data_IF_819550307812
#
_entry.id   IF_819550307812
#
_cell.length_a   1.000
_cell.length_b   1.000
_cell.length_c   1.000
_cell.angle_alpha   90.00
_cell.angle_beta   90.00
_cell.angle_gamma   90.00
#
_symmetry.space_group_name_H-M   'P 1'
#
loop_
_entity.id
_entity.type
_entity.pdbx_description
1 polymer ?
#
# COMPACT_ATOMS: atom_id res chain seq x y z
N UNK A 1 12.83 -5.02 -0.86
CA UNK A 1 13.90 -4.10 -0.15
C UNK A 1 13.98 -2.64 -0.85
N UNK A 2 12.91 -1.73 0.12
CA UNK A 2 13.13 -0.32 0.71
C UNK A 2 14.13 0.11 1.16
N UNK A 3 14.79 1.60 0.91
CA UNK A 3 16.06 1.90 1.59
C UNK A 3 15.85 1.98 3.12
N UNK A 4 14.83 2.20 3.61
CA UNK A 4 14.27 2.12 5.12
C UNK A 4 14.73 0.75 5.47
N UNK A 5 14.08 -0.39 5.02
CA UNK A 5 14.73 -1.84 5.48
C UNK A 5 15.74 -1.95 5.13
N UNK A 6 16.88 -1.35 4.65
CA UNK A 6 18.28 -1.65 4.88
C UNK A 6 18.61 -0.60 6.13
N UNK A 7 18.47 0.58 6.11
CA UNK A 7 18.69 1.66 7.21
C UNK A 7 18.40 0.68 8.53
N UNK A 8 16.94 0.28 8.51
CA UNK A 8 16.30 -0.47 10.13
C UNK A 8 17.75 -1.63 10.00
N UNK A 9 17.75 -2.84 8.99
CA UNK A 9 18.64 -3.91 9.00
C UNK A 9 19.87 -3.68 9.36
N UNK A 10 20.62 -2.31 8.79
CA UNK A 10 21.96 -2.17 9.64
C UNK A 10 22.12 -1.77 11.12
N UNK A 11 21.15 -1.32 11.56
CA UNK A 11 21.15 -0.95 13.19
C UNK A 11 20.62 -1.96 13.74
N UNK A 12 19.80 -3.32 13.18
CA UNK A 12 18.89 -4.47 14.51
C UNK A 12 20.05 -5.37 14.10
N UNK A 13 21.16 -5.21 13.03
CA UNK A 13 21.62 -6.77 12.59
C UNK A 13 20.58 -7.40 11.65
N UNK A 14 19.44 -7.87 11.86
CA UNK A 14 18.48 -8.27 11.00
C UNK A 14 18.74 -8.93 9.78
N UNK A 15 18.84 -10.14 9.35
CA UNK A 15 19.62 -10.53 7.72
C UNK A 15 18.12 -10.32 6.99
N UNK A 16 18.54 -10.05 5.62
CA UNK A 16 17.49 -9.64 4.29
C UNK A 16 16.24 -11.40 4.73
N UNK A 17 15.17 -9.99 4.62
CA UNK A 17 14.05 -11.25 4.00
C UNK A 17 14.05 -11.37 2.21
N UNK A 18 13.84 -12.81 2.04
CA UNK A 18 13.60 -13.51 0.69
C UNK A 18 12.06 -13.97 1.06
N UNK A 19 11.16 -13.52 1.85
CA UNK A 19 9.88 -14.15 1.66
C UNK A 19 8.94 -13.50 0.43
N UNK A 20 9.05 -11.98 -0.29
CA UNK A 20 8.71 -11.94 -1.31
C UNK A 20 9.26 -12.60 -2.51
N UNK A 21 10.91 -12.74 -2.55
CA UNK A 21 11.48 -13.66 -3.56
C UNK A 21 10.18 -15.22 -3.51
N UNK A 22 10.22 -15.80 -2.65
CA UNK A 22 9.47 -17.32 -2.26
C UNK A 22 7.68 -17.13 -2.95
N UNK A 23 7.28 -15.66 -2.32
CA UNK A 23 6.15 -15.64 -2.77
C UNK A 23 6.17 -15.47 -4.40
N UNK A 24 6.79 -14.83 -4.86
CA UNK A 24 6.68 -14.17 -6.53
C UNK A 24 7.30 -16.21 -7.51
N UNK A 25 8.47 -16.71 -6.69
CA UNK A 25 8.69 -17.65 -7.29
C UNK A 25 7.19 -18.44 -7.53
N UNK A 26 6.23 -18.59 -5.92
CA UNK A 26 4.94 -19.84 -6.02
C UNK A 26 4.05 -19.45 -7.07
N UNK A 27 4.17 -17.84 -6.64
CA UNK A 27 2.96 -17.37 -7.86
C UNK A 27 3.59 -17.79 -9.52
N UNK A 28 4.63 -17.48 -9.67
CA UNK A 28 5.19 -17.65 -11.18
C UNK A 28 5.38 -19.05 -11.27
N UNK A 29 5.25 -20.09 -10.44
CA UNK A 29 5.81 -21.78 -10.76
C UNK A 29 7.03 -21.81 -10.96
N UNK A 30 7.72 -20.49 -10.47
CA UNK A 30 9.70 -20.57 -10.76
C UNK A 30 10.01 -21.83 -9.62
N UNK A 31 11.32 -22.50 -9.92
CA UNK A 31 11.98 -23.22 -9.18
C UNK A 31 12.32 -22.43 -7.67
N UNK A 32 11.61 -22.98 -6.58
CA UNK A 32 12.31 -22.47 -5.34
C UNK A 32 13.88 -22.99 -5.15
N UNK A 33 14.67 -22.12 -4.71
CA UNK A 33 15.68 -22.58 -3.94
C UNK A 33 15.79 -22.48 -2.47
N UNK A 34 16.10 -23.19 -1.29
CA UNK A 34 16.62 -23.40 -0.07
C UNK A 34 17.41 -22.28 0.02
N UNK A 35 18.31 -22.26 -0.41
CA UNK A 35 19.37 -22.01 0.20
C UNK A 35 20.01 -20.47 -0.72
N UNK A 36 19.28 -20.11 -2.09
CA UNK A 36 19.43 -19.11 -2.81
C UNK A 36 18.30 -18.38 -3.36
N UNK A 37 18.00 -17.04 -3.27
CA UNK A 37 17.16 -16.51 -3.56
C UNK A 37 17.36 -15.04 -4.57
N UNK A 38 17.51 -15.52 -5.79
CA UNK A 38 18.34 -14.45 -6.80
C UNK A 38 17.43 -12.96 -6.32
N UNK A 39 18.34 -11.82 -6.29
CA UNK A 39 17.59 -10.63 -5.50
C UNK A 39 16.71 -10.06 -6.82
N UNK A 40 16.43 -10.88 -7.66
CA UNK A 40 15.86 -9.54 -8.88
C UNK A 40 14.59 -9.93 -8.94
N UNK A 41 14.09 -11.29 -8.01
CA UNK A 41 13.03 -12.03 -7.71
C UNK A 41 12.33 -10.98 -6.20
N UNK A 42 12.99 -10.39 -5.05
CA UNK A 42 12.70 -9.87 -4.30
C UNK A 42 12.37 -8.64 -5.12
N UNK A 43 13.11 -7.91 -5.61
CA UNK A 43 13.14 -6.83 -6.07
C UNK A 43 11.61 -6.67 -7.57
N UNK A 44 11.50 -7.39 -7.89
CA UNK A 44 10.51 -8.02 -8.87
C UNK A 44 8.86 -7.70 -7.82
N UNK A 45 8.77 -8.80 -6.97
CA UNK A 45 7.62 -8.82 -5.97
C UNK A 45 7.23 -7.46 -5.72
N UNK A 46 8.53 -6.63 -4.47
CA UNK A 46 8.46 -5.36 -3.85
C UNK A 46 7.68 -4.16 -4.82
N UNK A 47 8.62 -4.24 -6.21
CA UNK A 47 8.31 -3.13 -7.45
C UNK A 47 6.94 -3.46 -7.85
N UNK A 48 6.64 -4.40 -7.90
CA UNK A 48 5.14 -4.90 -8.80
C UNK A 48 3.88 -4.80 -7.82
N UNK A 49 3.80 -5.15 -6.48
CA UNK A 49 3.36 -4.72 -5.64
C UNK A 49 3.26 -3.69 -5.36
N UNK A 50 4.15 -2.25 -5.00
CA UNK A 50 4.45 -1.31 -5.09
C UNK A 50 4.04 -0.24 -5.98
N UNK A 51 3.62 -0.92 -7.78
CA UNK A 51 3.11 -0.19 -8.47
C UNK A 51 1.66 -0.24 -8.62
N UNK A 52 1.46 -1.87 -8.08
CA UNK A 52 -0.09 -1.95 -8.15
C UNK A 52 -0.86 -1.30 -7.20
N UNK A 53 -0.44 -1.36 -6.23
CA UNK A 53 -1.27 -0.71 -5.17
C UNK A 53 -1.05 0.99 -5.08
N UNK A 54 0.24 1.56 -5.55
CA UNK A 54 -0.08 2.82 -5.75
C UNK A 54 -0.83 2.98 -6.93
N UNK A 55 -0.73 2.32 -7.81
CA UNK A 55 -2.59 2.73 -8.72
C UNK A 55 -3.67 2.90 -7.86
N UNK A 56 -3.60 1.89 -7.33
CA UNK A 56 -4.96 1.62 -6.06
C UNK A 56 -5.10 2.82 -4.94
N UNK A 57 -3.84 3.44 -4.60
CA UNK A 57 -3.88 5.16 -3.68
C UNK A 57 -3.70 6.17 -4.71
N UNK A 58 -3.54 5.78 -5.77
CA UNK A 58 -3.66 7.31 -6.82
C UNK A 58 -5.24 7.56 -7.06
N UNK A 59 -5.54 5.77 -7.43
CA UNK A 59 -7.51 6.30 -7.70
C UNK A 59 -7.65 6.76 -6.22
N UNK A 60 -7.82 6.26 -4.82
CA UNK A 60 -8.47 6.80 -3.59
C UNK A 60 -8.21 8.36 -3.83
N UNK A 61 -6.84 8.80 -4.12
CA UNK A 61 -6.64 10.27 -3.88
C UNK A 61 -7.39 10.91 -4.82
N UNK A 62 -7.32 10.85 -6.19
CA UNK A 62 -8.37 11.47 -7.13
C UNK A 62 -9.81 11.33 -7.05
N UNK A 63 -10.28 10.52 -6.12
CA UNK A 63 -11.35 10.12 -5.79
C UNK A 63 -12.16 11.00 -5.02
N UNK A 64 -11.14 11.46 -4.08
CA UNK A 64 -10.99 12.54 -2.36
C UNK A 64 -10.80 11.94 -1.58
N UNK A 65 -10.09 10.44 -0.94
CA UNK A 65 -10.06 9.96 -0.41
C UNK A 65 -8.27 10.33 -0.05
N UNK A 66 -7.94 11.83 0.71
CA UNK A 66 -6.63 12.17 0.97
C UNK A 66 -6.71 12.57 2.31
N UNK A 67 -5.51 12.56 2.46
CA UNK A 67 -5.24 13.00 3.95
C UNK A 67 -4.95 11.62 4.69
N UNK A 68 -4.26 12.03 6.27
CA UNK A 68 -3.94 10.36 7.22
C UNK A 68 -5.00 9.24 7.35
N UNK A 69 -6.37 9.51 7.29
CA UNK A 69 -7.14 8.71 7.79
C UNK A 69 -7.08 7.71 6.30
N UNK A 70 -6.89 8.21 5.28
CA UNK A 70 -6.78 7.89 3.92
C UNK A 70 -5.66 7.06 3.88
N UNK A 71 -4.62 7.58 3.93
CA UNK A 71 -3.14 7.03 4.28
C UNK A 71 -3.38 5.36 5.62
N UNK A 72 -4.29 5.92 6.22
CA UNK A 72 -3.98 4.53 7.62
C UNK A 72 -4.87 3.39 6.79
N UNK A 73 -6.32 3.87 5.66
CA UNK A 73 -6.86 2.69 4.87
C UNK A 73 -6.12 2.03 3.76
N UNK A 74 -5.35 2.80 3.57
CA UNK A 74 -4.22 2.13 2.32
C UNK A 74 -3.14 1.46 3.11
N UNK A 75 -2.71 1.88 4.43
CA UNK A 75 -1.64 0.67 5.03
C UNK A 75 -2.28 -0.49 5.42
N UNK A 76 -3.84 -0.04 5.64
CA UNK A 76 -4.43 -1.86 6.24
C UNK A 76 -4.36 -2.61 4.49
N UNK A 77 -4.67 -1.63 3.70
CA UNK A 77 -4.54 -2.58 2.26
C UNK A 77 -3.75 -3.04 1.99
N UNK A 78 -2.53 -2.64 2.29
CA UNK A 78 -1.03 -2.72 1.96
C UNK A 78 -0.80 -4.04 2.59
N UNK A 79 -1.15 -4.12 4.19
CA UNK A 79 -0.70 -4.84 5.11
C UNK A 79 -1.85 -6.57 4.60
N UNK A 80 -2.45 -6.22 4.11
CA UNK A 80 -3.46 -7.16 4.00
C UNK A 80 -2.93 -7.83 2.90
N UNK A 81 -2.72 -7.31 1.83
CA UNK A 81 -2.52 -7.87 0.22
C UNK A 81 -1.27 -8.72 0.59
N UNK A 82 0.11 -8.24 1.64
CA UNK A 82 1.18 -9.27 1.81
C UNK A 82 0.67 -10.03 2.41
N UNK A 83 -0.27 -10.16 3.62
CA UNK A 83 -0.36 -11.57 4.64
C UNK A 83 -1.05 -11.95 3.72
N UNK A 84 -1.83 -11.96 2.45
CA UNK A 84 -3.05 -12.86 1.52
C UNK A 84 -2.15 -13.50 0.66
N UNK A 85 -1.44 -12.99 0.03
CA UNK A 85 -0.25 -13.51 -1.23
C UNK A 85 0.76 -14.71 -0.37
N UNK A 86 1.68 -14.25 0.85
CA UNK A 86 1.95 -14.90 2.09
C UNK A 86 1.70 -16.02 2.21
N UNK A 87 0.20 -16.28 2.86
CA UNK A 87 -0.40 -17.40 3.11
C UNK A 87 -0.96 -18.01 2.12
N UNK A 88 -2.02 -17.17 1.15
CA UNK A 88 -1.80 -18.09 -0.26
C UNK A 88 -1.21 -19.08 -0.38
N UNK A 89 -0.05 -18.72 -0.74
CA UNK A 89 1.32 -19.06 -1.02
C UNK A 89 1.69 -19.95 -0.27
N UNK A 90 1.67 -20.16 1.13
CA UNK A 90 2.17 -20.88 2.03
C UNK A 90 3.63 -20.53 2.63
N UNK A 91 4.13 -19.24 2.60
CA UNK A 91 5.49 -18.69 2.49
C UNK A 91 5.39 -18.07 3.84
N UNK A 92 4.54 -17.38 4.40
CA UNK A 92 4.39 -17.17 5.46
C UNK A 92 3.44 -17.91 6.21
N UNK A 93 2.89 -17.09 7.97
CA UNK A 93 1.80 -17.72 8.45
C UNK A 93 1.37 -16.40 9.21
N UNK A 94 0.35 -16.86 9.44
CA UNK A 94 -0.79 -15.82 10.02
C UNK A 94 0.07 -14.88 11.24
N UNK A 95 -0.14 -13.62 11.06
CA UNK A 95 0.40 -12.34 11.91
C UNK A 95 0.42 -12.87 13.37
N UNK A 96 -0.79 -13.63 13.97
CA UNK A 96 -1.50 -13.27 15.30
C UNK A 96 0.00 -14.71 16.10
N UNK A 97 0.35 -15.36 14.83
CA UNK A 97 1.27 -16.50 15.49
C UNK A 97 3.28 -16.06 15.06
N UNK A 98 3.22 -14.84 14.93
CA UNK A 98 4.30 -13.97 14.52
C UNK A 98 5.23 -13.73 16.20
N UNK A 99 6.38 -13.77 16.10
CA UNK A 99 7.01 -12.61 17.04
C UNK A 99 7.11 -11.27 17.01
N UNK A 100 6.85 -10.50 18.28
CA UNK A 100 6.08 -9.76 18.22
C UNK A 100 6.84 -8.24 18.09
N UNK A 101 8.12 -8.66 17.77
CA UNK A 101 8.99 -7.91 17.54
C UNK A 101 9.15 -7.44 15.50
N UNK A 102 8.87 -8.88 15.19
CA UNK A 102 8.71 -8.91 14.01
C UNK A 102 7.51 -8.39 13.40
N UNK A 103 6.21 -8.59 14.03
CA UNK A 103 5.10 -7.68 13.78
C UNK A 103 5.38 -6.23 14.41
N UNK A 104 6.19 -5.76 14.97
CA UNK A 104 6.40 -4.31 15.22
C UNK A 104 7.26 -3.59 14.11
N UNK A 105 8.30 -4.57 13.64
CA UNK A 105 9.06 -4.22 12.32
C UNK A 105 7.91 -3.97 11.32
N UNK A 106 7.29 -4.66 10.88
CA UNK A 106 6.57 -5.48 9.93
C UNK A 106 5.16 -4.19 9.88
N UNK A 107 4.40 -3.78 11.16
CA UNK A 107 3.86 -2.12 11.00
C UNK A 107 4.50 -1.06 10.80
N UNK A 108 5.77 -1.17 11.43
CA UNK A 108 6.24 0.14 10.96
C UNK A 108 6.50 0.88 10.02
N UNK A 109 7.38 -0.54 9.46
CA UNK A 109 7.59 -0.21 7.69
C UNK A 109 6.67 -0.05 6.77
N UNK A 110 5.31 -1.16 7.09
CA UNK A 110 4.41 -0.62 6.15
C UNK A 110 3.29 0.82 6.51
N UNK A 111 3.48 1.49 7.49
CA UNK A 111 3.55 2.51 7.78
C UNK A 111 4.02 3.19 7.14
N UNK A 112 5.05 3.76 7.81
CA UNK A 112 6.32 4.53 6.62
C UNK A 112 5.94 4.48 5.02
N UNK A 113 5.52 3.27 4.63
CA UNK A 113 5.47 3.00 3.14
C UNK A 113 4.06 3.60 2.96
N UNK A 114 3.10 3.53 3.86
CA UNK A 114 1.64 3.66 3.72
C UNK A 114 1.57 5.03 3.52
N UNK A 115 1.99 5.72 4.60
CA UNK A 115 1.94 7.70 4.66
C UNK A 115 2.89 8.02 3.39
N UNK A 116 4.04 7.54 3.12
CA UNK A 116 4.87 8.21 2.33
C UNK A 116 4.17 8.15 1.04
N UNK A 117 3.46 6.79 0.52
CA UNK A 117 2.97 6.77 -0.91
C UNK A 117 1.76 7.59 -1.13
N UNK A 118 0.99 7.59 0.54
CA UNK A 118 0.02 8.37 0.67
C UNK A 118 0.00 10.17 0.05
N UNK A 119 1.29 10.57 0.66
CA UNK A 119 1.34 11.89 0.25
C UNK A 119 1.85 12.35 -1.24
N UNK A 120 2.55 11.16 -1.05
CA UNK A 120 2.76 10.91 -2.60
C UNK A 120 1.83 11.65 -3.52
N UNK A 121 1.16 10.07 -3.33
CA UNK A 121 -0.65 10.34 -4.30
C UNK A 121 -1.52 11.88 -3.92
N UNK A 122 -1.41 12.15 -2.86
CA UNK A 122 -2.30 13.16 -2.21
C UNK A 122 -1.96 14.60 -2.70
N UNK A 123 -0.27 14.55 -3.40
CA UNK A 123 0.39 15.81 -3.76
C UNK A 123 0.21 15.44 -5.17
N UNK A 124 0.24 14.68 -6.02
CA UNK A 124 -0.27 14.85 -6.99
C UNK A 124 -1.66 15.00 -7.78
N UNK A 125 -2.13 14.02 -6.96
CA UNK A 125 -4.29 14.82 -7.44
C UNK A 125 -4.70 16.21 -6.86
N UNK A 126 -3.66 16.83 -6.00
CA UNK A 126 -4.11 17.87 -5.62
C UNK A 126 -3.85 18.92 -7.21
N UNK A 127 -2.55 18.58 -7.63
CA UNK A 127 -2.68 19.35 -9.03
C UNK A 127 -3.95 19.07 -10.09
N UNK A 128 -5.08 18.38 -10.02
CA UNK A 128 -6.31 18.82 -10.48
C UNK A 128 -7.27 18.89 -9.53
N UNK A 129 -7.10 19.65 -8.54
CA UNK A 129 -7.86 20.73 -7.99
C UNK A 129 -8.80 19.40 -6.60
N UNK A 130 -9.53 19.31 -6.27
CA UNK A 130 -10.52 18.99 -5.37
C UNK A 130 -11.01 17.60 -6.03
N UNK A 131 -11.02 16.68 -5.37
CA UNK A 131 -11.60 15.48 -6.22
C UNK A 131 -13.21 15.22 -5.90
N UNK A 132 -13.56 14.58 -6.70
CA UNK A 132 -15.58 14.44 -6.44
C UNK A 132 -16.06 13.96 -4.91
N UNK A 133 -15.21 13.43 -3.53
CA UNK A 133 -15.76 13.00 -3.00
C UNK A 133 -15.07 14.45 -1.90
N UNK A 134 -14.57 15.23 -2.01
CA UNK A 134 -13.76 16.61 -1.47
C UNK A 134 -15.13 17.78 -2.24
N UNK A 135 -15.23 17.70 -3.47
CA UNK A 135 -16.52 18.27 -3.98
C UNK A 135 -17.40 18.26 -3.02
N UNK A 136 -18.07 16.72 -2.86
CA UNK A 136 -19.07 16.75 -2.13
C UNK A 136 -18.77 17.25 -0.90
N UNK A 137 -18.30 16.93 -0.20
CA UNK A 137 -17.87 17.51 1.38
C UNK A 137 -17.93 19.29 1.72
N UNK A 138 -17.67 19.85 0.42
CA UNK A 138 -17.34 20.91 0.22
C UNK A 138 -18.47 21.84 0.45
N UNK A 139 -19.28 21.37 -0.61
CA UNK A 139 -20.60 21.41 -0.69
C UNK A 139 -21.36 21.30 1.07
N UNK A 140 -21.82 20.26 1.60
CA UNK A 140 -22.07 20.14 2.74
C UNK A 140 -21.07 19.06 3.42
N UNK A 141 -20.65 19.38 4.57
CA UNK A 141 -19.90 18.22 4.86
C UNK A 141 -20.79 16.84 5.77
N UNK A 142 -19.94 16.08 5.78
CA UNK A 142 -20.80 14.67 6.80
C UNK A 142 -21.62 13.94 5.37
N UNK A 143 -22.11 12.64 6.07
CA UNK A 143 -22.76 11.92 5.60
C UNK A 143 -24.25 11.82 5.67
N UNK A 144 -25.51 12.37 4.73
CA UNK A 144 -26.52 13.28 4.72
C UNK A 144 -27.60 12.47 4.67
N UNK A 145 -28.44 11.37 4.27
CA UNK A 145 -29.74 10.80 4.48
C UNK A 145 -30.45 11.56 3.26
N UNK A 146 -30.84 12.69 3.41
CA UNK A 146 -31.59 13.28 2.59
C UNK A 146 -30.61 14.36 1.34
N UNK A 147 -29.58 13.72 1.41
CA UNK A 147 -28.70 14.61 0.48
C UNK A 147 -28.16 14.14 -0.47
N UNK A 148 -28.56 14.21 -1.92
CA UNK A 148 -28.40 13.25 -3.08
C UNK A 148 -26.75 13.88 -4.04
N UNK A 149 -26.59 12.94 -4.72
CA UNK A 149 -24.86 13.11 -5.26
C UNK A 149 -24.85 14.39 -6.03
N UNK A 150 -23.68 14.40 -6.26
CA UNK A 150 -23.11 16.05 -6.70
C UNK A 150 -23.86 15.44 -8.60
N UNK A 151 -24.54 16.51 -9.23
CA UNK A 151 -24.70 16.56 -10.60
C UNK A 151 -23.68 16.17 -11.42
N UNK A 152 -23.80 15.35 -12.15
CA UNK A 152 -22.64 14.57 -13.04
C UNK A 152 -22.00 15.37 -13.96
N UNK A 153 -22.17 16.45 -14.43
CA UNK A 153 -21.35 17.67 -15.03
C UNK A 153 -20.61 18.34 -13.71
N UNK A 154 -21.03 18.51 -12.92
CA UNK A 154 -20.44 18.90 -11.39
C UNK A 154 -19.12 17.90 -10.48
N UNK A 155 -19.54 16.90 -11.01
CA UNK A 155 -18.51 16.15 -10.55
C UNK A 155 -17.71 15.88 -11.75
N UNK A 156 -17.56 15.90 -12.85
CA UNK A 156 -16.28 15.55 -13.69
C UNK A 156 -15.65 16.77 -14.39
N UNK A 157 -16.20 17.86 -13.72
CA UNK A 157 -15.37 19.48 -14.39
C UNK A 157 -14.26 19.66 -13.65
N UNK A 158 -13.13 18.88 -13.17
CA UNK A 158 -11.74 19.34 -13.10
C UNK A 158 -10.45 19.12 -14.20
N UNK A 159 -11.07 19.04 -15.35
CA UNK A 159 -10.00 18.84 -16.39
C UNK A 159 -10.03 20.34 -16.89
N UNK A 160 -9.44 20.96 -16.48
CA UNK A 160 -9.20 22.62 -17.42
C UNK A 160 -7.83 23.37 -16.98
#
# INVERSE_FOLDING_TARGET
MTVGEKIEQRFTGRPDSYVPARVMARLTGMRESPREQPRWRNLAMHFGQGALLGVLRSLMAQAGLRGPVASGMFTVVRLTTDQTLENATGVGAPPQTWPREELAVDLLHKTVYGFATGAVADALAARDGLGPGQRHAALRPGRRSDVGPLPRGSALLGRS
#
